data_IF_996475344814
#
_entry.id   IF_996475344814
#
_cell.length_a   1.000
_cell.length_b   1.000
_cell.length_c   1.000
_cell.angle_alpha   90.00
_cell.angle_beta   90.00
_cell.angle_gamma   90.00
#
_symmetry.space_group_name_H-M   'P 1'
#
loop_
_entity.id
_entity.type
_entity.pdbx_description
1 polymer ?
#
# COMPACT_ATOMS: atom_id res chain seq x y z
N UNK A 1 -22.06 5.86 8.50
CA UNK A 1 -21.15 5.53 7.39
C UNK A 1 -20.24 4.05 7.92
N UNK A 2 -19.97 3.29 7.43
CA UNK A 2 -19.38 1.79 7.96
C UNK A 2 -17.89 2.48 7.63
N UNK A 3 -17.20 1.12 7.96
CA UNK A 3 -15.34 1.39 7.79
C UNK A 3 -15.20 1.15 6.41
N UNK A 4 -16.15 0.08 5.31
CA UNK A 4 -15.59 -0.21 4.32
C UNK A 4 -15.32 0.54 3.17
N UNK A 5 -16.19 1.80 3.77
CA UNK A 5 -15.83 3.13 2.77
C UNK A 5 -14.87 3.48 2.81
N UNK A 6 -14.76 3.85 4.24
CA UNK A 6 -12.99 4.28 4.66
C UNK A 6 -12.11 3.37 4.09
N UNK A 7 -12.44 1.68 4.21
CA UNK A 7 -10.90 1.15 3.23
C UNK A 7 -10.99 1.51 1.94
N UNK A 8 -12.35 1.29 1.39
CA UNK A 8 -12.06 1.62 -0.14
C UNK A 8 -11.41 2.71 -0.77
N UNK A 9 -11.86 3.90 0.08
CA UNK A 9 -11.57 5.09 -0.30
C UNK A 9 -9.83 5.53 0.03
N UNK A 10 -9.44 5.19 0.91
CA UNK A 10 -8.19 5.21 1.36
C UNK A 10 -7.45 4.00 0.34
N UNK A 11 -7.61 3.01 0.14
CA UNK A 11 -7.11 2.08 -0.98
C UNK A 11 -7.00 3.07 -2.02
N UNK A 12 -7.87 3.03 -2.31
CA UNK A 12 -8.02 3.72 -3.93
C UNK A 12 -7.15 5.00 -4.16
N UNK A 13 -7.16 5.99 -3.04
CA UNK A 13 -5.88 6.93 -2.91
C UNK A 13 -4.83 6.74 -2.92
N UNK A 14 -4.08 5.32 -2.56
CA UNK A 14 -3.02 5.55 -2.26
C UNK A 14 -2.47 4.22 -3.70
N UNK A 15 -3.59 3.22 -3.60
CA UNK A 15 -3.13 2.53 -5.26
C UNK A 15 -2.88 3.62 -6.23
N UNK A 16 -3.83 4.45 -6.23
CA UNK A 16 -4.17 5.46 -7.44
C UNK A 16 -3.01 6.10 -8.12
N UNK A 17 -2.32 6.98 -6.70
CA UNK A 17 -1.55 7.28 -6.77
C UNK A 17 0.13 6.94 -6.55
N UNK A 18 -0.04 5.50 -6.10
CA UNK A 18 1.32 4.99 -6.60
C UNK A 18 1.17 3.90 -8.08
N UNK A 19 0.40 3.67 -8.75
CA UNK A 19 0.17 3.42 -10.10
C UNK A 19 0.33 4.63 -10.86
N UNK A 20 0.01 5.71 -10.80
CA UNK A 20 0.45 6.48 -11.70
C UNK A 20 1.88 7.02 -11.58
N UNK A 21 2.08 7.13 -10.43
CA UNK A 21 3.76 7.27 -10.28
C UNK A 21 4.78 6.38 -10.79
N UNK A 22 4.06 5.36 -11.19
CA UNK A 22 5.36 3.82 -11.48
C UNK A 22 5.77 3.86 -10.37
N UNK A 23 5.74 3.83 -9.14
CA UNK A 23 5.92 2.88 -7.80
C UNK A 23 5.02 2.17 -7.15
N UNK A 24 4.28 1.54 -7.90
CA UNK A 24 3.78 0.36 -7.61
C UNK A 24 4.31 -1.27 -8.10
N UNK A 25 5.14 -1.75 -6.86
CA UNK A 25 5.44 -3.05 -7.30
C UNK A 25 4.42 -4.18 -7.29
N UNK A 26 5.00 -4.94 -7.33
CA UNK A 26 4.17 -6.59 -6.88
C UNK A 26 2.50 -6.38 -6.75
N UNK A 27 1.78 -7.03 -7.89
CA UNK A 27 0.21 -6.60 -7.25
C UNK A 27 -0.10 -7.23 -6.31
N UNK A 28 0.09 -8.76 -5.68
CA UNK A 28 -0.51 -9.06 -4.26
C UNK A 28 0.24 -8.24 -3.24
N UNK A 29 1.16 -8.57 -3.40
CA UNK A 29 1.93 -7.92 -2.20
C UNK A 29 1.82 -6.52 -1.79
N UNK A 30 1.59 -5.83 -2.51
CA UNK A 30 1.50 -3.97 -2.58
C UNK A 30 -0.34 -4.39 -1.78
N UNK A 31 -1.11 -5.03 -2.51
CA UNK A 31 -2.47 -5.13 -1.89
C UNK A 31 -2.56 -5.35 -0.68
N UNK A 32 -1.76 -6.36 -0.32
CA UNK A 32 -1.24 -7.02 1.24
C UNK A 32 -1.00 -6.07 2.29
N UNK A 33 -0.16 -5.64 1.61
CA UNK A 33 0.61 -4.43 2.73
C UNK A 33 -0.19 -3.18 2.98
N UNK A 34 -1.00 -2.59 1.86
CA UNK A 34 -2.19 -1.40 2.25
C UNK A 34 -3.09 -1.84 2.53
N UNK A 35 -3.92 -3.22 2.54
CA UNK A 35 -4.73 -3.52 3.05
C UNK A 35 -4.46 -3.36 4.34
N UNK A 36 -4.31 -4.15 5.08
CA UNK A 36 -3.37 -3.95 6.22
C UNK A 36 -2.96 -2.88 6.87
N UNK A 37 -2.02 -2.31 6.38
CA UNK A 37 -1.85 -0.87 6.95
C UNK A 37 -3.19 -0.05 7.09
N UNK A 38 -4.00 0.03 6.01
CA UNK A 38 -5.07 0.98 6.35
C UNK A 38 -6.22 0.65 7.39
N UNK A 39 -6.32 -1.00 7.41
CA UNK A 39 -6.70 -1.53 8.63
C UNK A 39 -6.41 -1.21 10.01
N UNK A 40 -5.15 -1.23 9.75
CA UNK A 40 -4.21 -0.70 11.57
C UNK A 40 -4.59 0.29 11.87
N UNK A 41 -4.63 1.68 10.77
CA UNK A 41 -4.69 3.14 10.78
C UNK A 41 -6.54 2.98 11.29
N UNK A 42 -7.18 2.18 10.48
CA UNK A 42 -8.50 2.85 11.27
C UNK A 42 -8.48 1.96 12.57
N UNK A 43 -7.88 1.09 12.80
CA UNK A 43 -8.64 0.70 14.18
C UNK A 43 -7.67 1.06 15.32
N UNK A 44 -6.73 2.16 14.67
CA UNK A 44 -6.03 2.89 15.82
C UNK A 44 -6.92 4.40 15.84
N UNK A 45 -7.71 4.57 15.51
CA UNK A 45 -8.85 5.50 15.36
C UNK A 45 -8.74 6.35 13.92
N UNK A 46 -7.75 6.24 13.20
CA UNK A 46 -8.41 7.22 12.40
C UNK A 46 -9.63 6.98 11.39
N UNK A 47 -10.11 8.05 10.52
CA UNK A 47 -11.23 7.58 9.66
C UNK A 47 -11.34 8.21 8.57
N UNK A 48 -9.91 9.42 8.41
CA UNK A 48 -9.73 10.22 7.17
C UNK A 48 -9.46 9.25 5.87
N UNK A 49 -9.90 9.45 5.00
CA UNK A 49 -9.63 8.84 4.11
C UNK A 49 -8.44 8.91 3.40
N UNK A 50 -8.13 10.70 3.23
CA UNK A 50 -6.93 11.24 2.55
C UNK A 50 -6.06 11.39 3.45
N UNK A 51 -5.68 11.01 4.70
CA UNK A 51 -4.91 11.08 5.66
C UNK A 51 -4.32 10.00 5.50
N UNK A 52 -5.33 8.86 5.88
CA UNK A 52 -4.95 7.27 5.58
C UNK A 52 -4.15 6.70 4.47
N UNK A 53 -5.11 7.29 3.61
CA UNK A 53 -4.20 7.16 1.92
C UNK A 53 -2.36 7.81 1.62
N UNK A 54 -2.37 8.54 2.31
CA UNK A 54 -1.13 9.60 2.11
C UNK A 54 -0.20 9.08 2.85
N UNK A 55 -0.40 8.68 4.45
CA UNK A 55 0.12 7.47 5.05
C UNK A 55 0.82 6.37 4.56
N UNK A 56 -0.34 5.65 4.02
CA UNK A 56 -0.02 4.58 3.72
C UNK A 56 0.82 4.56 2.37
N UNK A 57 0.80 5.76 1.37
CA UNK A 57 1.88 6.05 0.40
C UNK A 57 3.31 6.08 0.98
N UNK A 58 3.02 6.56 2.02
CA UNK A 58 4.39 7.16 3.13
C UNK A 58 5.26 5.91 3.16
N UNK A 59 4.29 5.17 4.39
CA UNK A 59 4.60 3.51 4.62
C UNK A 59 5.16 2.79 3.39
N UNK A 60 4.32 2.64 2.20
CA UNK A 60 4.82 1.81 1.13
C UNK A 60 5.97 1.97 0.59
N UNK A 61 6.29 3.43 0.44
CA UNK A 61 7.98 3.77 0.01
C UNK A 61 8.49 3.38 0.93
N UNK A 62 8.49 3.57 1.96
CA UNK A 62 9.66 2.85 3.00
C UNK A 62 9.65 1.79 2.97
N UNK A 63 9.14 0.75 2.70
CA UNK A 63 8.84 -0.47 2.52
C UNK A 63 9.93 -1.01 1.82
N UNK A 64 11.13 -1.71 1.82
CA UNK A 64 12.04 -2.02 0.43
C UNK A 64 11.27 -3.17 0.08
N UNK A 65 10.37 -3.35 -0.61
CA UNK A 65 9.37 -4.75 -1.22
C UNK A 65 10.28 -5.21 -2.19
N UNK A 66 10.14 -6.39 -1.78
CA UNK A 66 10.60 -7.05 -2.46
C UNK A 66 9.86 -6.67 -4.28
N UNK A 67 11.09 -6.79 -5.15
CA UNK A 67 10.52 -6.35 -6.62
C UNK A 67 10.13 -7.69 -7.31
N UNK A 68 9.30 -7.43 -8.26
CA UNK A 68 8.69 -8.78 -8.62
C UNK A 68 9.87 -8.62 -9.67
N UNK A 69 11.05 -8.66 -10.39
CA UNK A 69 11.94 -8.30 -10.95
C UNK A 69 12.83 -9.50 -10.54
N UNK A 70 13.47 -10.22 -11.47
CA UNK A 70 14.24 -11.36 -11.29
C UNK A 70 15.78 -11.18 -11.86
N UNK A 71 16.59 -11.29 -11.06
CA UNK A 71 17.55 -10.38 -11.44
C UNK A 71 18.26 -11.64 -12.01
N UNK A 72 19.39 -11.14 -12.92
CA UNK A 72 20.38 -12.75 -13.32
C UNK A 72 19.66 -13.95 -12.71
N UNK A 73 18.29 -14.22 -13.74
CA UNK A 73 17.80 -15.07 -13.85
C UNK A 73 16.69 -15.64 -12.02
N UNK A 74 17.33 -14.74 -11.27
CA UNK A 74 16.91 -15.38 -9.74
C UNK A 74 16.25 -14.42 -9.02
N UNK A 75 15.44 -14.24 -8.45
CA UNK A 75 14.48 -13.44 -7.34
C UNK A 75 15.70 -13.25 -6.53
N UNK A 76 15.53 -11.99 -6.30
CA UNK A 76 16.37 -11.53 -4.91
C UNK A 76 15.79 -11.22 -3.87
N UNK A 77 15.36 -11.52 -2.85
CA UNK A 77 14.91 -11.35 -1.77
C UNK A 77 15.94 -10.66 -0.60
N UNK A 78 16.26 -9.34 -0.96
CA UNK A 78 17.29 -8.80 0.23
C UNK A 78 16.60 -8.76 1.18
N UNK A 79 17.52 -9.38 2.37
CA UNK A 79 16.74 -8.97 3.41
C UNK A 79 17.40 -8.01 3.68
#
# INVERSE_FOLDING_TARGET
MYMGSVIEDSFNIAWGFLERSGELREAEASTNFLVRFIEDQIRSGERRPMMIGNRAIAAYRAKAFPTATVREGRVVWMA
#
